data_IF_372654046435
#
_entry.id   IF_372654046435
#
_cell.length_a   1.000
_cell.length_b   1.000
_cell.length_c   1.000
_cell.angle_alpha   90.00
_cell.angle_beta   90.00
_cell.angle_gamma   90.00
#
_symmetry.space_group_name_H-M   'P 1'
#
loop_
_entity.id
_entity.type
_entity.pdbx_description
1 polymer ?
#
# COMPACT_ATOMS: atom_id res chain seq x y z
N UNK A 1 -8.74 20.62 1.37
CA UNK A 1 -7.85 19.33 0.79
C UNK A 1 -6.45 20.13 0.57
N UNK A 2 -5.44 19.40 1.19
CA UNK A 2 -4.15 19.97 0.73
C UNK A 2 -3.32 18.96 0.22
N UNK A 3 -2.80 19.85 -0.70
CA UNK A 3 -1.54 18.68 -1.85
C UNK A 3 -0.06 18.65 -1.31
N UNK A 4 0.28 17.86 -0.74
CA UNK A 4 1.57 17.47 -1.22
C UNK A 4 2.57 16.80 -2.15
N UNK A 5 3.90 17.29 -2.40
CA UNK A 5 4.90 16.39 -3.25
C UNK A 5 6.21 16.69 -2.15
N UNK A 6 6.27 14.95 -2.53
CA UNK A 6 7.96 14.67 -1.45
C UNK A 6 8.71 14.13 -2.63
N UNK A 7 9.56 15.47 -2.72
CA UNK A 7 10.57 15.10 -4.39
C UNK A 7 11.52 14.21 -3.47
N UNK A 8 11.82 12.82 -3.91
CA UNK A 8 12.98 11.88 -3.44
C UNK A 8 13.45 11.53 -4.93
N UNK A 9 13.29 11.97 -6.02
CA UNK A 9 13.85 11.75 -7.31
C UNK A 9 13.57 12.16 -8.20
N UNK A 10 13.24 13.49 -8.44
CA UNK A 10 12.38 14.29 -9.40
C UNK A 10 11.60 13.71 -10.27
N UNK A 11 10.97 12.31 -9.72
CA UNK A 11 10.16 11.72 -10.96
C UNK A 11 8.71 12.33 -10.63
N UNK A 12 8.51 12.37 -9.96
CA UNK A 12 7.08 13.47 -9.40
C UNK A 12 6.89 14.49 -9.62
N UNK A 13 7.85 15.33 -8.57
CA UNK A 13 8.14 17.36 -8.89
C UNK A 13 8.32 17.93 -9.74
N UNK A 14 9.11 17.09 -11.04
CA UNK A 14 8.91 17.65 -11.99
C UNK A 14 8.13 17.70 -13.21
N UNK A 15 6.73 16.76 -12.92
CA UNK A 15 5.80 16.47 -14.43
C UNK A 15 4.88 17.80 -14.24
N UNK A 16 4.62 18.44 -15.49
CA UNK A 16 4.14 19.50 -15.50
C UNK A 16 2.89 20.19 -14.43
N UNK A 17 2.00 19.09 -14.20
CA UNK A 17 0.70 19.33 -13.12
C UNK A 17 1.23 19.33 -12.20
N UNK A 18 2.40 19.18 -11.22
CA UNK A 18 2.58 18.61 -10.13
C UNK A 18 3.50 20.35 -10.24
N UNK A 19 4.52 20.28 -11.25
CA UNK A 19 5.29 21.70 -10.84
C UNK A 19 4.36 23.15 -10.90
N UNK A 20 3.41 23.11 -11.75
CA UNK A 20 2.72 24.25 -12.30
C UNK A 20 2.19 24.68 -10.99
N UNK A 21 1.49 23.65 -9.92
CA UNK A 21 1.19 23.84 -8.42
C UNK A 21 1.99 24.36 -7.26
N UNK A 22 3.32 23.18 -7.69
CA UNK A 22 3.88 23.78 -6.26
C UNK A 22 4.57 25.18 -6.74
N UNK A 23 4.71 25.43 -8.37
CA UNK A 23 4.91 27.04 -8.28
C UNK A 23 3.94 28.00 -7.89
N UNK A 24 2.77 28.02 -8.45
CA UNK A 24 1.53 28.52 -7.86
C UNK A 24 1.08 28.43 -6.74
N UNK A 25 2.04 27.74 -5.31
CA UNK A 25 1.98 27.68 -4.10
C UNK A 25 0.86 27.05 -3.14
N UNK A 26 0.04 26.17 -4.73
CA UNK A 26 -0.74 25.26 -4.26
C UNK A 26 -1.13 23.91 -4.04
N UNK A 27 0.58 23.67 -4.24
CA UNK A 27 1.10 22.24 -3.31
C UNK A 27 2.45 22.61 -2.59
N UNK A 28 2.77 22.08 -1.29
CA UNK A 28 3.40 21.93 -0.75
C UNK A 28 4.75 21.31 -1.07
N UNK A 29 5.97 21.44 -1.89
CA UNK A 29 6.86 20.54 -1.97
C UNK A 29 7.43 19.95 -0.36
N UNK A 30 8.19 19.25 -0.19
CA UNK A 30 9.16 18.45 0.60
C UNK A 30 10.19 17.98 0.00
N UNK A 31 11.45 18.54 0.08
CA UNK A 31 12.51 18.21 -0.27
C UNK A 31 13.40 16.82 0.17
N UNK A 32 13.77 16.13 -0.80
CA UNK A 32 14.29 14.59 0.31
C UNK A 32 14.88 14.44 -0.76
N UNK A 33 15.48 14.35 -1.27
CA UNK A 33 16.34 13.88 -2.64
C UNK A 33 17.56 13.62 -1.86
N UNK A 34 18.00 14.23 -0.65
CA UNK A 34 19.11 13.94 0.12
C UNK A 34 18.73 12.54 0.84
N UNK A 35 17.76 12.22 1.25
CA UNK A 35 17.63 10.90 1.94
C UNK A 35 17.31 9.78 0.60
N UNK A 36 17.07 10.01 -0.53
CA UNK A 36 17.07 9.02 -1.72
C UNK A 36 17.47 7.64 -1.38
N UNK A 37 18.68 7.67 -1.79
CA UNK A 37 19.35 6.54 -1.68
C UNK A 37 19.24 5.37 -0.23
N UNK A 38 19.05 6.18 0.58
CA UNK A 38 18.79 6.04 2.05
C UNK A 38 17.40 5.01 2.62
N UNK A 39 16.54 5.12 1.44
CA UNK A 39 15.26 5.42 1.23
C UNK A 39 14.75 4.31 -0.06
N UNK A 40 15.43 4.00 -0.74
CA UNK A 40 15.36 3.54 -2.20
C UNK A 40 14.97 1.96 -2.02
N UNK A 41 14.20 1.15 -2.33
CA UNK A 41 13.69 -0.11 -2.39
C UNK A 41 13.91 -0.61 -1.10
N UNK A 42 14.85 -0.57 -0.07
CA UNK A 42 14.70 -0.58 1.50
C UNK A 42 15.35 0.55 1.78
N UNK A 43 14.86 0.69 3.35
CA UNK A 43 15.52 1.97 4.40
C UNK A 43 15.72 1.12 5.30
N UNK A 44 16.68 1.51 6.23
CA UNK A 44 16.42 1.22 7.91
C UNK A 44 15.89 2.37 8.92
N UNK A 45 15.55 1.93 9.67
CA UNK A 45 15.29 2.21 10.68
C UNK A 45 15.71 4.35 10.87
N UNK A 46 16.75 4.29 11.09
CA UNK A 46 17.27 5.74 11.20
C UNK A 46 17.09 6.22 10.03
N UNK A 47 16.87 5.51 8.87
CA UNK A 47 16.47 6.42 7.65
C UNK A 47 15.10 7.02 7.96
N UNK A 48 14.14 5.95 7.91
CA UNK A 48 12.61 6.59 8.36
C UNK A 48 12.42 6.79 9.50
N UNK A 49 13.44 7.47 10.49
CA UNK A 49 13.01 8.26 11.41
C UNK A 49 13.44 9.85 11.21
N UNK A 50 14.62 9.82 10.02
CA UNK A 50 15.12 10.72 9.23
C UNK A 50 13.99 11.30 8.61
N UNK A 51 13.50 10.80 7.71
CA UNK A 51 12.06 10.77 6.55
C UNK A 51 11.24 11.41 7.56
N UNK A 52 10.52 10.61 8.33
CA UNK A 52 9.40 11.29 9.13
C UNK A 52 9.58 12.17 9.99
N UNK A 53 10.61 12.62 10.37
CA UNK A 53 11.20 13.84 10.82
C UNK A 53 11.01 15.35 9.75
N UNK A 54 11.55 14.64 8.53
CA UNK A 54 11.18 15.84 6.95
C UNK A 54 9.36 16.24 7.48
N UNK A 55 8.79 14.83 7.13
CA UNK A 55 7.59 15.21 7.17
C UNK A 55 6.96 16.36 8.07
N UNK A 56 7.14 15.79 9.41
CA UNK A 56 6.65 16.63 10.56
C UNK A 56 7.38 18.18 10.98
N UNK A 57 8.62 17.76 10.27
CA UNK A 57 8.38 19.88 10.13
C UNK A 57 8.15 20.70 8.89
N UNK A 58 7.51 19.87 7.93
CA UNK A 58 6.93 20.32 6.43
C UNK A 58 5.36 20.26 7.20
N UNK A 59 5.31 19.68 7.99
CA UNK A 59 3.49 19.85 8.59
C UNK A 59 2.57 20.74 9.03
N UNK A 60 1.83 21.17 8.15
CA UNK A 60 0.63 22.27 8.35
C UNK A 60 -0.32 21.88 9.42
N UNK A 61 -0.76 22.76 10.18
CA UNK A 61 -1.38 22.08 11.08
C UNK A 61 -2.80 21.55 10.47
N UNK A 62 -3.38 20.82 11.29
CA UNK A 62 -4.75 20.60 10.64
C UNK A 62 -5.07 18.97 10.38
N UNK A 63 -6.78 18.90 10.29
CA UNK A 63 -7.30 17.32 10.14
C UNK A 63 -7.37 16.95 8.50
N UNK A 64 -7.38 17.80 7.86
CA UNK A 64 -8.12 18.25 5.92
C UNK A 64 -7.26 16.93 5.63
N UNK A 65 -8.49 16.72 5.04
CA UNK A 65 -7.93 15.19 4.22
C UNK A 65 -7.01 15.90 2.65
N UNK A 66 -5.08 14.97 2.90
CA UNK A 66 -4.68 14.82 2.49
C UNK A 66 -3.98 14.16 1.11
N UNK A 67 -3.84 14.77 -0.33
CA UNK A 67 -3.40 14.02 -1.12
C UNK A 67 -1.15 14.25 -1.30
N UNK A 68 -0.64 12.96 -1.36
CA UNK A 68 0.48 12.84 -1.42
C UNK A 68 1.32 12.22 -2.59
N UNK A 69 2.19 12.64 -3.14
CA UNK A 69 2.35 12.51 -3.95
C UNK A 69 4.20 12.31 -4.11
N UNK A 70 4.90 11.15 -4.37
CA UNK A 70 5.97 11.20 -3.77
C UNK A 70 6.49 9.57 -5.08
N UNK A 71 8.16 9.97 -5.40
CA UNK A 71 9.20 9.30 -6.06
C UNK A 71 8.37 8.10 -6.84
N UNK A 72 9.23 7.46 -7.35
CA UNK A 72 9.00 6.27 -8.17
C UNK A 72 8.35 5.07 -7.37
N UNK A 73 8.15 3.78 -7.84
CA UNK A 73 7.59 2.64 -7.43
C UNK A 73 8.08 2.22 -6.47
N UNK A 74 9.52 2.08 -6.33
CA UNK A 74 10.79 1.59 -5.30
C UNK A 74 10.79 2.71 -4.64
N UNK A 75 9.61 3.42 -3.67
CA UNK A 75 9.86 4.42 -2.64
C UNK A 75 7.93 3.84 -1.71
N UNK A 76 7.08 2.89 -2.52
CA UNK A 76 6.34 2.64 -2.19
C UNK A 76 5.99 2.55 -0.57
N UNK A 77 7.08 1.27 -0.04
CA UNK A 77 7.32 1.50 1.44
C UNK A 77 6.96 2.40 2.36
N UNK A 78 7.33 4.15 2.01
CA UNK A 78 7.14 4.72 2.57
C UNK A 78 5.97 5.09 3.00
N UNK A 79 5.61 4.60 2.58
CA UNK A 79 3.58 4.58 3.24
C UNK A 79 3.57 4.05 4.72
N UNK A 80 4.46 3.72 4.85
CA UNK A 80 4.39 2.92 6.79
C UNK A 80 4.71 4.15 7.50
N UNK A 81 5.59 5.08 6.81
CA UNK A 81 6.24 6.19 7.73
C UNK A 81 5.21 7.22 7.76
N UNK A 82 4.74 7.36 6.33
CA UNK A 82 3.44 8.18 6.51
C UNK A 82 2.02 8.07 6.95
N UNK A 83 1.97 6.86 7.05
CA UNK A 83 1.00 6.02 8.61
C UNK A 83 1.25 6.50 9.70
N UNK A 84 2.61 6.68 10.34
CA UNK A 84 3.41 6.77 11.32
C UNK A 84 2.73 8.14 11.76
N UNK A 85 2.35 9.18 10.92
CA UNK A 85 1.82 10.28 11.49
C UNK A 85 0.68 11.22 11.84
N UNK A 86 -0.05 9.55 11.16
CA UNK A 86 -1.79 9.78 11.49
C UNK A 86 -1.73 9.45 13.08
N UNK A 87 -2.94 10.21 13.68
CA UNK A 87 -3.22 10.21 15.35
C UNK A 87 -4.31 9.32 15.67
N UNK A 88 -4.81 9.13 14.61
CA UNK A 88 -6.45 8.74 14.48
C UNK A 88 -6.28 6.83 14.31
N UNK A 89 -7.62 6.22 14.70
CA UNK A 89 -7.56 4.77 14.01
C UNK A 89 -8.03 5.12 12.58
N UNK A 90 -7.58 4.11 11.78
CA UNK A 90 -7.67 4.36 10.23
C UNK A 90 -7.65 2.75 10.13
N UNK A 91 -8.28 2.46 8.60
CA UNK A 91 -7.76 1.04 7.54
C UNK A 91 -7.26 2.07 6.34
N UNK A 92 -6.61 1.10 5.54
CA UNK A 92 -5.69 1.28 4.52
C UNK A 92 -6.20 0.65 3.56
N UNK A 93 -6.44 1.01 2.21
CA UNK A 93 -6.88 0.73 1.25
C UNK A 93 -5.76 0.67 -0.01
N UNK A 94 -5.29 0.17 0.17
CA UNK A 94 -3.93 -0.62 -0.93
C UNK A 94 -4.11 -1.20 -2.59
N UNK A 95 -4.24 -0.13 -3.28
CA UNK A 95 -3.92 -0.73 -4.73
C UNK A 95 -2.59 -1.22 -5.08
N UNK A 96 -2.46 -2.55 -5.05
CA UNK A 96 -0.74 -2.86 -5.50
C UNK A 96 -0.91 -4.32 -6.23
N UNK A 97 -0.36 -4.58 -7.55
CA UNK A 97 0.23 -5.90 -7.75
C UNK A 97 0.86 -6.97 -6.85
N UNK A 98 1.33 -6.69 -5.72
CA UNK A 98 2.19 -7.13 -4.59
C UNK A 98 1.41 -7.07 -3.71
N UNK A 99 1.52 -7.83 -2.60
CA UNK A 99 0.69 -8.12 -1.63
C UNK A 99 1.27 -7.34 -0.26
N UNK A 100 3.04 -7.05 -0.41
CA UNK A 100 3.78 -6.80 0.71
C UNK A 100 3.63 -6.57 2.17
N UNK A 101 3.44 -8.49 2.03
CA UNK A 101 3.10 -9.14 3.17
C UNK A 101 4.17 -9.88 3.43
N UNK A 102 5.30 -9.43 3.21
CA UNK A 102 6.65 -10.40 3.90
C UNK A 102 7.34 -9.93 5.35
N UNK A 103 7.03 -10.80 6.38
CA UNK A 103 7.13 -10.75 7.26
C UNK A 103 8.82 -10.55 8.19
N UNK A 104 9.32 -11.26 7.12
CA UNK A 104 10.49 -11.44 7.78
C UNK A 104 12.09 -11.26 6.16
N UNK A 105 13.09 -10.94 6.65
CA UNK A 105 13.32 -10.12 7.69
C UNK A 105 12.55 -9.19 7.60
N UNK A 106 12.19 -8.62 9.28
CA UNK A 106 11.26 -6.92 9.10
C UNK A 106 12.03 -5.62 8.85
N UNK A 107 12.32 -5.37 7.32
CA UNK A 107 12.94 -4.57 7.23
C UNK A 107 12.16 -3.67 6.46
N UNK A 108 12.12 -2.07 5.85
CA UNK A 108 11.37 -1.50 5.78
C UNK A 108 11.50 -1.26 4.19
N UNK A 109 10.80 -2.27 3.45
CA UNK A 109 11.08 -2.59 1.89
C UNK A 109 9.68 -2.58 1.47
N UNK A 110 9.50 -2.61 0.04
CA UNK A 110 8.59 -2.57 -0.79
C UNK A 110 7.74 -3.82 -0.54
N UNK A 111 8.42 -4.80 -0.43
CA UNK A 111 7.49 -6.53 -0.03
C UNK A 111 7.31 -6.82 1.33
N UNK A 112 7.51 -5.91 2.76
CA UNK A 112 7.40 -5.76 3.53
C UNK A 112 6.19 -4.65 4.80
N UNK A 113 6.27 -3.98 3.71
CA UNK A 113 5.51 -2.47 4.53
C UNK A 113 4.71 -2.92 4.95
N UNK A 114 3.58 -3.56 4.91
CA UNK A 114 2.41 -3.69 5.01
C UNK A 114 2.23 -4.18 6.45
N UNK A 115 3.34 -5.33 6.84
CA UNK A 115 3.78 -5.31 8.13
C UNK A 115 4.33 -3.91 9.26
N UNK A 116 5.28 -3.43 8.22
CA UNK A 116 5.09 -1.89 9.14
C UNK A 116 4.02 -1.14 9.27
N UNK A 117 3.39 -1.09 8.90
CA UNK A 117 1.59 -0.43 8.40
C UNK A 117 1.11 -1.16 10.42
N UNK A 118 0.76 -2.40 10.52
CA UNK A 118 0.05 -2.96 11.08
C UNK A 118 1.25 -3.53 12.15
N UNK A 119 2.38 -2.86 12.31
CA UNK A 119 3.05 -2.60 13.92
C UNK A 119 2.52 -1.42 14.41
N UNK A 120 1.39 -0.59 13.85
CA UNK A 120 1.16 0.82 14.18
C UNK A 120 -0.33 0.43 14.81
N UNK A 121 -0.24 0.78 16.16
CA UNK A 121 -1.63 0.38 16.87
C UNK A 121 -2.79 1.05 16.51
N UNK A 122 -2.87 2.32 15.99
CA UNK A 122 -3.90 2.67 14.89
C UNK A 122 -4.68 2.65 13.62
N UNK A 123 -3.36 1.24 13.05
CA UNK A 123 -3.89 0.57 11.93
C UNK A 123 -4.30 -0.58 12.18
N UNK A 124 -5.78 -0.40 11.99
CA UNK A 124 -6.79 -1.73 12.21
C UNK A 124 -7.05 -2.68 11.12
N UNK A 125 -7.12 -1.94 10.09
CA UNK A 125 -6.47 -3.06 8.91
C UNK A 125 -6.36 -2.76 7.51
N UNK A 126 -5.51 -3.21 6.57
CA UNK A 126 -5.61 -3.18 5.89
C UNK A 126 -6.23 -4.18 4.42
N UNK A 127 -6.99 -3.33 3.63
CA UNK A 127 -7.37 -4.30 2.69
C UNK A 127 -6.33 -3.99 1.19
N UNK A 128 -6.15 -5.02 1.07
CA UNK A 128 -4.93 -5.10 -0.45
C UNK A 128 -6.28 -5.41 -1.51
N UNK A 129 -6.12 -4.31 -2.86
CA UNK A 129 -6.76 -4.53 -3.78
C UNK A 129 -6.04 -4.91 -5.20
N UNK A 130 -6.07 -5.62 -6.23
CA UNK A 130 -5.31 -5.84 -7.46
C UNK A 130 -4.54 -6.59 -7.56
N UNK A 131 -4.00 -7.74 -6.74
CA UNK A 131 -2.57 -8.56 -6.56
C UNK A 131 -2.78 -9.45 -7.74
N UNK A 132 -2.05 -10.11 -9.14
CA UNK A 132 -1.88 -10.97 -10.03
C UNK A 132 -0.41 -11.77 -9.51
N UNK A 133 0.28 -10.80 -9.07
CA UNK A 133 1.48 -11.56 -8.90
C UNK A 133 2.34 -13.16 -8.05
N UNK A 134 3.16 -13.12 -8.50
CA UNK A 134 3.52 -14.54 -7.77
C UNK A 134 3.47 -14.91 -6.92
N UNK A 135 3.66 -13.87 -5.58
CA UNK A 135 3.96 -14.06 -4.47
C UNK A 135 2.41 -14.46 -3.44
N UNK A 136 1.39 -14.55 -4.28
CA UNK A 136 0.23 -15.46 -3.66
C UNK A 136 0.40 -17.19 -4.35
N UNK A 137 1.04 -17.17 -5.09
CA UNK A 137 1.39 -18.81 -5.36
C UNK A 137 1.55 -19.86 -4.04
N UNK A 138 2.64 -19.17 -3.54
CA UNK A 138 2.89 -20.17 -2.29
C UNK A 138 2.98 -19.30 -0.91
N UNK A 139 2.13 -18.46 -0.36
CA UNK A 139 2.31 -17.36 0.32
C UNK A 139 2.92 -18.01 1.63
N UNK A 140 2.52 -19.19 1.88
CA UNK A 140 3.79 -19.83 3.07
C UNK A 140 5.23 -19.47 2.78
N UNK A 141 5.67 -20.16 1.83
CA UNK A 141 7.10 -19.83 0.84
C UNK A 141 7.70 -18.35 1.03
N UNK A 142 6.62 -17.70 0.54
CA UNK A 142 6.91 -16.11 0.74
C UNK A 142 6.63 -15.24 1.96
N UNK A 143 6.80 -16.03 2.95
CA UNK A 143 6.55 -15.87 4.43
C UNK A 143 5.36 -14.56 5.03
N UNK A 144 4.75 -14.68 3.86
CA UNK A 144 2.53 -14.14 3.99
C UNK A 144 2.86 -14.10 5.68
N UNK A 145 2.19 -12.62 5.99
CA UNK A 145 1.33 -13.08 7.13
C UNK A 145 -0.07 -13.30 7.21
N UNK A 146 -0.22 -14.63 6.80
CA UNK A 146 -1.95 -15.21 7.25
C UNK A 146 -2.19 -15.47 8.84
N UNK A 147 -1.58 -15.17 9.32
CA UNK A 147 -1.76 -14.91 10.85
C UNK A 147 -2.76 -14.05 11.11
N UNK A 148 -2.15 -12.67 10.12
CA UNK A 148 -3.14 -11.48 10.35
C UNK A 148 -4.25 -11.33 9.36
N UNK A 149 -4.01 -12.30 8.57
CA UNK A 149 -5.34 -12.78 7.12
C UNK A 149 -6.26 -13.45 7.92
N UNK A 150 -6.17 -14.06 8.58
CA UNK A 150 -6.95 -14.98 9.46
C UNK A 150 -7.88 -14.11 10.53
N UNK A 151 -6.77 -12.93 11.56
CA UNK A 151 -7.55 -12.03 12.23
C UNK A 151 -8.57 -11.18 11.49
N UNK A 152 -8.73 -10.50 10.21
CA UNK A 152 -9.09 -10.27 9.17
C UNK A 152 -8.56 -8.69 9.63
N UNK A 153 -7.15 -8.50 10.22
CA UNK A 153 -6.45 -7.32 9.82
C UNK A 153 -5.71 -7.05 8.75
N UNK A 154 -5.57 -8.44 7.85
CA UNK A 154 -5.48 -7.98 6.27
C UNK A 154 -6.20 -8.44 5.35
N UNK A 155 -6.98 -8.09 4.90
CA UNK A 155 -7.79 -8.24 3.79
C UNK A 155 -6.96 -8.50 2.09
N UNK A 156 -7.34 -9.18 1.06
CA UNK A 156 -7.02 -9.23 -0.18
C UNK A 156 -7.29 -9.74 -0.99
N UNK A 157 -7.84 -8.78 -1.94
CA UNK A 157 -8.24 -8.87 -2.75
C UNK A 157 -7.84 -8.90 -4.56
N UNK A 158 -7.50 -10.18 -4.93
CA UNK A 158 -6.82 -10.82 -6.07
C UNK A 158 -7.42 -9.55 -7.13
N UNK A 159 -6.82 -9.26 -8.38
CA UNK A 159 -8.00 -9.01 -9.44
C UNK A 159 -8.05 -10.38 -10.11
N UNK A 160 -6.90 -11.18 -10.68
CA UNK A 160 -7.42 -12.41 -10.68
C UNK A 160 -5.88 -13.49 -10.55
N UNK A 161 -6.38 -14.34 -9.74
CA UNK A 161 -5.61 -15.31 -8.97
C UNK A 161 -5.86 -16.64 -9.12
N UNK A 162 -5.25 -17.65 -9.37
CA UNK A 162 -5.72 -19.31 -9.16
C UNK A 162 -5.61 -19.30 -7.41
N UNK A 163 -5.91 -20.58 -6.97
CA UNK A 163 -5.79 -20.67 -5.58
C UNK A 163 -4.77 -20.88 -4.97
N UNK A 164 -4.55 -20.50 -3.76
CA UNK A 164 -2.90 -20.34 -3.29
C UNK A 164 -2.68 -21.70 -2.36
N UNK A 165 -1.68 -22.89 -3.25
CA UNK A 165 -1.27 -23.16 -2.18
C UNK A 165 -0.73 -23.26 -0.65
N UNK A 166 -1.38 -24.18 0.29
CA UNK A 166 -1.52 -23.83 2.07
C UNK A 166 -1.08 -25.42 2.27
N UNK A 167 -0.32 -25.54 3.76
CA UNK A 167 0.05 -26.34 4.69
C UNK A 167 -0.95 -26.05 5.64
N UNK A 168 -0.71 -25.28 6.10
CA UNK A 168 -1.45 -24.54 7.78
C UNK A 168 -2.93 -24.22 7.21
N UNK A 169 -3.56 -24.17 8.46
CA UNK A 169 -4.88 -23.66 8.35
C UNK A 169 -4.97 -22.08 9.34
N UNK A 170 -5.77 -21.82 8.15
CA UNK A 170 -6.50 -20.53 8.22
C UNK A 170 -8.24 -19.74 8.48
N UNK A 171 -8.37 -19.20 8.89
CA UNK A 171 -9.27 -18.81 9.53
C UNK A 171 -10.66 -18.47 8.17
N UNK A 172 -11.30 -18.96 7.47
CA UNK A 172 -12.56 -17.90 5.97
C UNK A 172 -12.27 -16.54 6.58
N UNK A 173 -12.52 -15.69 5.22
CA UNK A 173 -12.82 -14.50 6.08
C UNK A 173 -13.75 -14.10 4.65
N UNK A 174 -13.77 -12.73 4.58
CA UNK A 174 -14.78 -12.04 3.46
C UNK A 174 -13.96 -12.09 2.12
N UNK A 175 -12.55 -12.13 2.15
CA UNK A 175 -11.66 -11.93 0.91
C UNK A 175 -11.18 -13.33 0.41
N UNK A 176 -11.06 -14.74 1.13
CA UNK A 176 -10.75 -15.67 0.59
C UNK A 176 -11.21 -17.18 1.89
N UNK A 177 -11.56 -18.22 1.10
CA UNK A 177 -12.09 -19.62 1.77
C UNK A 177 -11.29 -20.34 1.71
N UNK A 178 -10.60 -21.29 2.67
CA UNK A 178 -9.39 -22.61 2.89
C UNK A 178 -10.21 -23.71 2.75
N UNK A 179 -10.12 -24.15 1.55
CA UNK A 179 -10.94 -25.66 1.06
C UNK A 179 -9.53 -26.59 0.65
N UNK A 180 -9.37 -27.89 1.04
CA UNK A 180 -8.38 -29.07 0.29
C UNK A 180 -7.20 -28.51 0.43
N UNK A 181 -6.76 -27.94 1.46
CA UNK A 181 -5.32 -27.19 1.68
C UNK A 181 -4.83 -25.98 0.66
N UNK A 182 -6.30 -25.60 0.04
CA UNK A 182 -5.75 -24.24 -0.86
C UNK A 182 -6.31 -23.24 -0.15
N UNK A 183 -5.90 -21.68 -0.41
CA UNK A 183 -6.55 -20.76 -0.23
C UNK A 183 -7.66 -20.30 -1.43
N UNK A 184 -8.94 -20.41 -1.57
CA UNK A 184 -9.53 -19.57 -2.40
C UNK A 184 -9.94 -18.13 -2.36
N UNK A 185 -9.42 -17.43 -3.15
CA UNK A 185 -9.51 -15.66 -3.17
C UNK A 185 -10.78 -15.58 -4.04
N UNK A 186 -11.23 -14.29 -3.39
CA UNK A 186 -12.76 -13.99 -3.95
C UNK A 186 -11.75 -12.62 -5.02
N UNK A 187 -11.71 -13.18 -6.64
CA UNK A 187 -10.91 -12.42 -7.35
C UNK A 187 -12.05 -11.49 -7.86
N UNK A 188 -11.73 -9.90 -7.88
CA UNK A 188 -11.94 -8.41 -8.37
C UNK A 188 -12.80 -8.82 -9.81
N UNK A 189 -11.61 -9.58 -10.26
CA UNK A 189 -12.19 -9.52 -11.92
C UNK A 189 -13.74 -9.81 -12.11
N UNK A 190 -14.04 -11.13 -11.41
CA UNK A 190 -15.60 -11.84 -11.55
C UNK A 190 -16.60 -10.98 -10.26
N UNK A 191 -16.00 -9.92 -9.61
CA UNK A 191 -17.28 -8.93 -9.21
C UNK A 191 -17.66 -7.73 -9.71
N UNK A 192 -19.09 -7.01 -9.51
CA UNK A 192 -19.22 -5.89 -9.86
C UNK A 192 -18.84 -4.77 -8.91
N UNK A 193 -18.14 -4.13 -9.34
CA UNK A 193 -17.11 -2.92 -9.01
C UNK A 193 -17.67 -1.86 -7.69
N UNK A 194 -18.94 -1.48 -8.40
CA UNK A 194 -19.57 -0.63 -7.07
C UNK A 194 -20.10 -1.59 -5.64
N UNK A 195 -21.06 -2.29 -6.13
CA UNK A 195 -21.50 -3.79 -4.83
C UNK A 195 -20.13 -3.99 -4.33
N UNK A 196 -18.93 -4.23 -4.63
CA UNK A 196 -17.86 -4.76 -4.33
C UNK A 196 -17.11 -3.74 -3.31
N UNK A 197 -17.37 -2.46 -3.88
CA UNK A 197 -16.88 -1.14 -2.79
C UNK A 197 -18.10 -0.86 -1.70
N UNK A 198 -19.01 -1.02 -2.67
CA UNK A 198 -20.23 -0.10 -1.12
C UNK A 198 -19.65 -1.65 0.30
N UNK A 199 -20.05 -2.74 -0.33
CA UNK A 199 -20.13 -3.89 0.57
C UNK A 199 -18.38 -3.69 2.01
N UNK A 200 -17.42 -3.78 0.73
CA UNK A 200 -15.88 -3.31 1.42
C UNK A 200 -15.76 -2.28 2.37
N UNK A 201 -16.20 -1.19 1.99
CA UNK A 201 -16.30 0.57 2.75
C UNK A 201 -17.36 0.06 3.95
N UNK A 202 -18.38 -0.67 3.91
CA UNK A 202 -18.85 -0.75 4.75
C UNK A 202 -18.50 -1.70 5.79
N UNK A 203 -17.76 -2.75 5.33
CA UNK A 203 -17.39 -3.69 6.17
C UNK A 203 -15.67 -3.31 6.98
N UNK A 204 -15.14 -2.10 6.66
CA UNK A 204 -14.58 -1.34 7.51
C UNK A 204 -14.32 -1.36 8.71
N UNK A 205 -13.35 -1.39 9.96
CA UNK A 205 -13.18 -1.32 11.31
C UNK A 205 -13.46 0.47 11.87
N UNK A 206 -13.43 1.23 10.58
CA UNK A 206 -12.74 2.78 11.21
C UNK A 206 -13.22 3.36 10.09
N UNK A 207 -13.43 4.74 10.24
CA UNK A 207 -14.26 6.06 9.41
C UNK A 207 -12.99 6.50 8.41
N UNK A 208 -11.73 6.37 9.18
CA UNK A 208 -10.93 7.09 9.00
C UNK A 208 -9.62 5.99 7.83
N UNK A 209 -10.02 6.66 6.07
CA UNK A 209 -9.25 5.77 5.27
C UNK A 209 -8.16 6.32 4.80
N UNK A 210 -7.21 5.65 4.68
CA UNK A 210 -5.78 5.98 4.24
C UNK A 210 -5.86 5.24 2.67
N UNK A 211 -6.03 5.77 1.50
CA UNK A 211 -5.59 5.38 0.18
C UNK A 211 -4.55 5.33 -0.23
N UNK A 212 -3.94 4.28 -0.24
CA UNK A 212 -2.41 4.20 -1.21
C UNK A 212 -2.43 3.27 -2.47
N UNK A 213 -1.77 4.01 -3.71
CA UNK A 213 -1.31 3.33 -5.17
C UNK A 213 0.01 3.06 -5.46
N UNK A 214 0.49 1.91 -5.69
CA UNK A 214 0.93 1.82 -6.42
C UNK A 214 0.61 1.32 -7.99
N UNK A 215 1.58 2.23 -9.02
CA UNK A 215 0.40 2.21 -10.42
C UNK A 215 1.16 0.55 -11.11
N UNK A 216 1.88 -0.23 -10.39
CA UNK A 216 1.91 -1.56 -10.84
C UNK A 216 0.12 -2.67 -10.73
N UNK A 217 -0.30 -1.95 -10.07
CA UNK A 217 -1.56 -2.65 -10.34
C UNK A 217 -2.51 -2.98 -11.21
N UNK A 218 -2.11 -1.84 -12.29
CA UNK A 218 -3.22 -1.50 -13.39
C UNK A 218 -2.32 -2.46 -14.66
N UNK A 219 -3.29 -2.64 -15.64
CA UNK A 219 -2.58 -3.32 -17.09
C UNK A 219 -1.83 -2.40 -17.82
N UNK A 220 -1.16 -3.42 -18.57
CA UNK A 220 0.22 -2.92 -19.74
C UNK A 220 -0.39 -1.81 -20.44
N UNK A 221 -1.74 -1.66 -20.49
CA UNK A 221 -2.55 -0.57 -21.50
C UNK A 221 -2.74 0.73 -20.84
N UNK A 222 -2.90 0.80 -19.49
CA UNK A 222 -3.23 1.80 -18.72
C UNK A 222 -1.82 2.25 -18.32
N UNK A 223 -1.12 1.65 -17.80
CA UNK A 223 -0.07 2.45 -17.49
C UNK A 223 1.45 1.21 -17.45
N UNK A 224 2.67 2.02 -17.88
CA UNK A 224 4.17 1.12 -17.92
C UNK A 224 4.58 0.98 -16.95
N UNK A 225 4.56 0.00 -16.30
CA UNK A 225 5.81 -0.22 -15.11
C UNK A 225 7.39 -0.91 -15.46
N UNK A 226 8.18 -0.25 -14.59
CA UNK A 226 9.37 -0.86 -14.55
C UNK A 226 9.37 -2.38 -13.58
N UNK A 227 8.04 -2.77 -13.11
CA UNK A 227 8.08 -3.67 -12.36
C UNK A 227 7.12 -5.08 -12.78
N UNK A 228 6.91 -6.13 -11.91
CA UNK A 228 5.88 -6.58 -12.11
C UNK A 228 4.47 -6.20 -12.29
N UNK A 229 3.60 -6.19 -13.46
CA UNK A 229 2.62 -5.73 -14.04
C UNK A 229 1.54 -6.40 -13.79
N UNK A 230 0.25 -5.85 -12.69
CA UNK A 230 -0.65 -6.33 -12.64
C UNK A 230 -1.75 -6.39 -13.50
N UNK A 231 -2.65 -6.42 -13.36
CA UNK A 231 -3.88 -6.39 -14.95
C UNK A 231 -5.09 -5.59 -14.59
N UNK A 232 -5.12 -4.66 -13.30
CA UNK A 232 -6.37 -4.54 -12.57
C UNK A 232 -6.66 -3.29 -13.87
N UNK A 233 -7.96 -3.06 -14.81
CA UNK A 233 -8.36 -1.45 -15.40
C UNK A 233 -8.40 -0.38 -14.91
N UNK A 234 -7.96 0.37 -15.65
CA UNK A 234 -8.43 1.90 -14.96
C UNK A 234 -9.71 2.44 -15.07
#
# INVERSE_FOLDING_TARGET
MRLRVIDLDGSVAAQEPLRRRIDAGAATRIDAADLASSLRILATRAAMDRFTGRLRDSAAPGDDVSVTFYGSGDFHHLTAGLLAEVRRDLSVIHFDNHPDWVRFPPTFNCGAWVNRALELPHVRRVVTLGPCSGDLVRPELQFANLPALSQGRIELYPWRHAPSRIWGRYRDGPSHRQDRGHLHWRNLADERWDGFLDEMIAGLPTKAIWITIDKDVLGRSDAVTNWDQGDMPL
#
